data_IF_655782702805
#
_entry.id   IF_655782702805
#
_cell.length_a   1.000
_cell.length_b   1.000
_cell.length_c   1.000
_cell.angle_alpha   90.00
_cell.angle_beta   90.00
_cell.angle_gamma   90.00
#
_symmetry.space_group_name_H-M   'P 1'
#
loop_
_entity.id
_entity.type
_entity.pdbx_description
1 polymer ?
#
# COMPACT_ATOMS: atom_id res chain seq x y z
N UNK A 1 44.92 -12.03 -74.75
CA UNK A 1 44.23 -11.21 -74.78
C UNK A 1 43.02 -11.44 -74.78
N UNK A 2 42.40 -11.86 -73.83
CA UNK A 2 42.68 -10.31 -72.57
C UNK A 2 42.91 -10.92 -70.97
N UNK A 3 43.18 -10.21 -70.50
CA UNK A 3 43.42 -10.06 -68.28
C UNK A 3 42.56 -9.32 -68.14
N UNK A 4 42.43 -10.43 -66.36
CA UNK A 4 41.91 -9.23 -65.38
C UNK A 4 40.34 -9.15 -65.32
N UNK A 5 39.70 -9.00 -64.07
CA UNK A 5 39.89 -10.07 -62.51
C UNK A 5 38.50 -10.04 -62.04
N UNK A 6 38.45 -10.16 -60.66
CA UNK A 6 37.57 -11.37 -59.29
C UNK A 6 36.36 -10.79 -59.18
N UNK A 7 35.85 -11.51 -59.11
CA UNK A 7 34.37 -11.10 -58.25
C UNK A 7 34.51 -12.61 -56.66
N UNK A 8 34.11 -11.58 -56.16
CA UNK A 8 34.59 -12.61 -54.00
C UNK A 8 33.37 -13.71 -54.53
N UNK A 9 33.49 -14.56 -53.49
CA UNK A 9 32.64 -15.91 -52.65
C UNK A 9 32.44 -15.17 -51.11
N UNK A 10 32.25 -16.18 -50.43
CA UNK A 10 30.50 -15.52 -49.63
C UNK A 10 30.12 -15.70 -48.30
N UNK A 11 29.37 -15.21 -47.79
CA UNK A 11 28.69 -16.60 -46.77
C UNK A 11 27.34 -17.01 -47.21
N UNK A 12 26.90 -18.12 -46.90
CA UNK A 12 25.53 -18.82 -46.49
C UNK A 12 25.00 -18.69 -45.36
N UNK A 13 23.63 -18.65 -45.12
CA UNK A 13 22.41 -19.30 -44.94
C UNK A 13 22.58 -19.69 -43.06
N UNK A 14 21.37 -18.87 -42.36
CA UNK A 14 20.54 -19.33 -41.44
C UNK A 14 20.82 -19.68 -40.12
N UNK A 15 20.63 -18.94 -39.41
CA UNK A 15 19.81 -19.48 -37.94
C UNK A 15 19.05 -18.71 -37.20
N UNK A 16 17.62 -19.36 -36.83
CA UNK A 16 16.61 -18.37 -35.71
C UNK A 16 17.15 -18.77 -34.65
N UNK A 17 17.26 -17.74 -33.46
CA UNK A 17 17.23 -17.68 -32.20
C UNK A 17 15.92 -16.44 -31.79
N UNK A 18 14.95 -16.92 -31.10
CA UNK A 18 14.81 -15.52 -30.12
C UNK A 18 15.91 -15.53 -28.85
N UNK A 19 15.52 -14.17 -28.70
CA UNK A 19 16.32 -13.54 -27.41
C UNK A 19 15.96 -11.65 -27.08
N UNK A 20 15.38 -11.37 -25.70
CA UNK A 20 15.24 -10.70 -24.68
C UNK A 20 15.83 -9.47 -24.80
N UNK A 21 15.27 -8.26 -24.98
CA UNK A 21 16.13 -7.52 -24.43
C UNK A 21 15.33 -5.76 -24.21
N UNK A 22 14.83 -5.90 -22.91
CA UNK A 22 14.21 -4.42 -22.63
C UNK A 22 14.36 -4.42 -20.91
N UNK A 23 15.69 -4.58 -20.73
CA UNK A 23 16.14 -4.37 -19.16
C UNK A 23 15.75 -3.40 -18.79
N UNK A 24 14.93 -2.79 -18.13
CA UNK A 24 14.46 -1.75 -17.54
C UNK A 24 15.52 -1.25 -16.72
N UNK A 25 16.49 -0.34 -17.16
CA UNK A 25 17.53 0.79 -16.23
C UNK A 25 17.08 0.96 -14.76
N UNK A 26 16.91 0.34 -13.81
CA UNK A 26 17.03 0.34 -12.61
C UNK A 26 17.75 1.21 -12.31
N UNK A 27 17.71 2.64 -12.02
CA UNK A 27 18.39 3.91 -11.90
C UNK A 27 18.66 3.23 -9.94
N UNK A 28 20.16 3.45 -10.10
CA UNK A 28 21.14 2.99 -8.98
C UNK A 28 20.27 3.02 -7.67
N UNK A 29 20.35 2.20 -7.20
CA UNK A 29 19.92 2.83 -5.40
C UNK A 29 20.63 3.25 -4.61
N UNK A 30 20.58 4.67 -4.34
CA UNK A 30 21.94 5.42 -3.21
C UNK A 30 21.67 4.57 -2.08
N UNK A 31 23.16 3.79 -2.16
CA UNK A 31 23.65 3.16 -1.06
C UNK A 31 24.20 4.25 0.00
N UNK A 32 23.66 3.74 1.43
CA UNK A 32 24.04 4.88 2.25
C UNK A 32 25.26 3.91 3.02
N UNK A 33 25.71 3.12 2.35
CA UNK A 33 26.57 2.32 2.77
C UNK A 33 28.28 1.89 2.20
N UNK A 34 29.29 2.47 2.41
CA UNK A 34 30.36 2.36 1.95
C UNK A 34 31.01 1.03 1.25
N UNK A 35 31.58 0.42 2.08
CA UNK A 35 31.96 -0.59 1.19
C UNK A 35 31.26 -2.01 2.02
N UNK A 36 30.20 -2.41 2.72
CA UNK A 36 29.07 -2.91 3.32
C UNK A 36 28.37 -3.56 2.09
N UNK A 37 28.12 -4.92 1.74
CA UNK A 37 26.60 -5.00 1.22
C UNK A 37 26.05 -4.39 2.21
N UNK A 38 24.64 -4.00 0.81
CA UNK A 38 23.29 -3.39 1.64
C UNK A 38 22.97 -5.19 2.15
N UNK A 39 21.71 -5.07 3.57
CA UNK A 39 21.04 -5.62 3.85
C UNK A 39 19.28 -5.64 3.91
N UNK A 40 19.20 -4.25 3.96
CA UNK A 40 17.81 -3.72 4.17
C UNK A 40 17.56 -2.63 3.01
N UNK A 41 16.66 -2.80 2.11
CA UNK A 41 15.57 -1.38 1.49
C UNK A 41 14.33 -1.16 2.26
N UNK A 42 14.50 0.01 1.69
CA UNK A 42 13.22 0.88 2.23
C UNK A 42 12.31 1.27 1.35
N UNK A 43 11.24 0.68 1.89
CA UNK A 43 9.93 0.28 0.96
C UNK A 43 9.05 1.76 0.03
N UNK A 44 9.39 2.72 0.72
CA UNK A 44 9.10 4.15 0.75
C UNK A 44 10.11 4.81 -0.02
N UNK A 45 11.23 4.78 -0.19
CA UNK A 45 12.86 5.55 -1.18
C UNK A 45 13.41 4.66 -1.91
N UNK A 46 13.15 3.68 -1.60
CA UNK A 46 14.05 2.09 -2.15
C UNK A 46 15.97 2.64 -1.83
N UNK A 47 15.82 3.31 -1.06
CA UNK A 47 17.04 3.31 -0.64
C UNK A 47 18.07 2.15 0.48
N UNK A 48 18.97 1.81 -0.21
CA UNK A 48 19.59 0.39 -0.01
C UNK A 48 20.69 1.30 1.61
N UNK A 49 20.20 0.03 2.37
CA UNK A 49 21.18 0.39 3.87
C UNK A 49 21.24 -1.20 4.75
N UNK A 50 22.62 -0.49 5.25
CA UNK A 50 23.37 -2.46 5.97
C UNK A 50 23.17 -2.48 7.22
N UNK A 51 22.26 -1.49 7.70
CA UNK A 51 22.30 -1.52 9.12
C UNK A 51 21.25 -1.11 9.56
N UNK A 52 20.06 -1.52 10.71
CA UNK A 52 19.12 -0.32 10.88
C UNK A 52 19.23 0.59 11.84
N UNK A 53 20.58 0.83 12.50
CA UNK A 53 21.05 2.41 11.91
C UNK A 53 20.94 3.17 10.84
N UNK A 54 21.26 2.92 9.88
CA UNK A 54 21.46 3.35 8.36
C UNK A 54 19.94 3.71 8.21
N UNK A 55 19.06 2.24 8.64
CA UNK A 55 17.36 2.79 8.25
C UNK A 55 16.74 3.95 8.77
N UNK A 56 17.53 4.01 10.28
CA UNK A 56 16.75 5.16 11.04
C UNK A 56 16.88 6.89 10.56
N UNK A 57 18.58 6.63 9.96
CA UNK A 57 19.88 7.78 10.32
C UNK A 57 18.80 8.35 8.51
N UNK A 58 18.48 7.73 7.44
CA UNK A 58 18.31 8.01 6.36
C UNK A 58 16.43 8.63 6.25
N UNK A 59 15.60 7.91 7.35
CA UNK A 59 14.31 8.24 7.46
C UNK A 59 14.57 9.70 8.56
N UNK A 60 15.47 9.80 9.13
CA UNK A 60 15.43 11.41 9.63
C UNK A 60 16.29 12.55 8.96
N UNK A 61 17.22 12.57 8.30
CA UNK A 61 17.75 13.03 7.43
C UNK A 61 16.98 13.34 5.96
N UNK A 62 16.21 12.08 5.23
CA UNK A 62 15.41 12.69 4.39
C UNK A 62 13.82 12.96 4.49
N UNK A 63 13.86 13.10 5.80
CA UNK A 63 12.20 12.67 6.02
C UNK A 63 10.84 11.62 5.71
N UNK A 64 11.84 10.46 5.86
CA UNK A 64 11.51 9.56 4.62
C UNK A 64 10.51 8.83 6.17
N UNK A 65 8.98 8.68 5.31
CA UNK A 65 7.93 8.35 6.36
C UNK A 65 8.31 6.13 6.77
N UNK A 66 9.32 6.08 5.42
CA UNK A 66 8.96 4.62 5.24
C UNK A 66 8.17 3.55 5.02
N UNK A 67 6.77 4.38 4.83
CA UNK A 67 5.79 3.76 3.86
C UNK A 67 5.69 3.39 2.55
N UNK A 68 5.48 2.55 1.50
CA UNK A 68 5.05 3.06 0.28
C UNK A 68 3.64 3.55 0.56
N UNK A 69 3.74 4.55 -0.27
CA UNK A 69 2.52 4.91 -1.23
C UNK A 69 2.12 4.28 -1.94
N UNK A 70 0.38 3.50 -1.40
CA UNK A 70 0.07 2.52 -2.08
C UNK A 70 -1.13 3.05 -2.93
N UNK A 71 -1.59 4.50 -2.67
CA UNK A 71 -2.69 4.97 -3.44
C UNK A 71 -2.37 6.08 -4.63
N UNK A 72 -0.60 5.90 -5.37
CA UNK A 72 -0.47 7.08 -6.33
C UNK A 72 -1.35 6.81 -7.40
N UNK A 73 -2.14 7.95 -8.03
CA UNK A 73 -2.66 7.68 -8.97
C UNK A 73 -1.50 7.69 -10.41
N UNK A 74 -2.10 6.81 -11.03
CA UNK A 74 -1.03 6.49 -12.08
C UNK A 74 -2.16 6.69 -13.50
N UNK A 75 -1.60 7.34 -14.82
CA UNK A 75 -2.32 7.69 -16.02
C UNK A 75 -2.92 5.66 -16.49
N UNK A 76 -3.78 6.03 -17.39
CA UNK A 76 -4.16 4.74 -17.46
C UNK A 76 -3.66 4.21 -18.49
N UNK A 77 -2.57 4.73 -19.47
CA UNK A 77 -1.42 4.13 -20.47
C UNK A 77 -0.61 3.42 -19.79
N UNK A 78 0.12 3.88 -18.30
CA UNK A 78 0.82 2.84 -17.32
C UNK A 78 -0.11 1.71 -16.11
N UNK A 79 -1.49 1.96 -16.18
CA UNK A 79 -2.10 1.20 -15.53
C UNK A 79 -1.49 -0.41 -15.86
N UNK A 80 -0.59 -1.30 -15.07
CA UNK A 80 -0.41 -2.51 -14.89
C UNK A 80 -1.08 -3.52 -14.23
N UNK A 81 -0.56 -4.84 -14.32
CA UNK A 81 -1.73 -6.03 -13.51
C UNK A 81 -1.46 -5.73 -11.80
N UNK A 82 -0.03 -5.32 -11.41
CA UNK A 82 0.69 -5.06 -10.47
C UNK A 82 0.36 -3.68 -10.49
N UNK A 83 -0.66 -2.99 -10.17
CA UNK A 83 -1.11 -1.88 -9.95
C UNK A 83 -2.55 -2.52 -9.53
N UNK A 84 -2.64 -3.38 -10.39
CA UNK A 84 -4.94 -3.87 -9.97
C UNK A 84 -4.28 -4.92 -8.77
N UNK A 85 -3.45 -5.69 -9.09
CA UNK A 85 -2.87 -6.42 -7.85
C UNK A 85 -2.93 -5.60 -6.51
N UNK A 86 -2.07 -4.49 -6.03
CA UNK A 86 -2.01 -3.84 -5.03
C UNK A 86 -3.36 -3.22 -4.62
N UNK A 87 -3.96 -3.03 -5.78
CA UNK A 87 -5.34 -2.31 -5.54
C UNK A 87 -5.99 -3.13 -4.90
N UNK A 88 -6.60 -4.33 -5.07
CA UNK A 88 -7.40 -5.61 -4.89
C UNK A 88 -6.72 -6.07 -3.62
N UNK A 89 -5.34 -6.33 -3.18
CA UNK A 89 -5.13 -6.55 -1.98
C UNK A 89 -5.28 -5.09 -0.74
N UNK A 90 -5.30 -4.08 -1.24
CA UNK A 90 -5.59 -3.16 -0.15
C UNK A 90 -7.64 -3.04 -0.07
N UNK A 91 -8.37 -3.46 -0.87
CA UNK A 91 -9.75 -3.56 -0.77
C UNK A 91 -9.22 -4.90 0.46
N UNK A 92 -9.08 -6.02 0.09
CA UNK A 92 -9.30 -6.57 0.75
C UNK A 92 -8.41 -6.58 2.63
N UNK A 93 -7.62 -6.35 2.38
CA UNK A 93 -6.96 -5.77 3.64
C UNK A 93 -8.04 -5.25 4.76
N UNK A 94 -8.60 -4.02 3.91
CA UNK A 94 -9.18 -3.19 4.64
C UNK A 94 -10.95 -3.48 4.74
N UNK A 95 -11.31 -4.53 4.19
CA UNK A 95 -12.40 -5.50 4.34
C UNK A 95 -12.14 -6.36 5.75
N UNK A 96 -10.47 -6.99 5.81
CA UNK A 96 -10.80 -7.86 6.99
C UNK A 96 -10.47 -6.95 8.39
N UNK A 97 -9.78 -5.85 7.64
CA UNK A 97 -9.60 -4.61 9.15
C UNK A 97 -11.10 -4.37 9.64
N UNK A 98 -12.10 -4.12 9.02
CA UNK A 98 -13.49 -3.88 9.32
C UNK A 98 -13.72 -5.28 9.68
N UNK A 99 -14.03 -6.09 8.96
CA UNK A 99 -14.35 -7.55 9.99
C UNK A 99 -13.78 -7.65 11.18
N UNK A 100 -12.34 -7.59 11.08
CA UNK A 100 -11.74 -7.99 12.56
C UNK A 100 -12.50 -6.34 13.91
N UNK A 101 -12.37 -5.51 13.48
CA UNK A 101 -13.16 -4.58 14.16
C UNK A 101 -14.68 -4.95 14.70
N UNK A 102 -15.54 -5.54 13.32
CA UNK A 102 -16.83 -5.76 13.50
C UNK A 102 -16.70 -6.94 14.71
N UNK A 103 -15.99 -8.20 14.70
CA UNK A 103 -15.98 -9.06 15.15
C UNK A 103 -15.13 -8.91 16.67
N UNK A 104 -14.24 -8.37 16.89
CA UNK A 104 -14.37 -7.24 18.43
C UNK A 104 -15.39 -6.21 19.02
N UNK A 105 -16.00 -5.64 18.23
CA UNK A 105 -17.21 -4.77 18.41
C UNK A 105 -18.53 -5.54 19.04
N UNK A 106 -18.81 -6.61 17.91
CA UNK A 106 -19.72 -7.66 18.25
C UNK A 106 -19.66 -8.40 19.92
N UNK A 107 -17.89 -9.00 20.08
CA UNK A 107 -17.70 -9.38 20.97
C UNK A 107 -17.96 -8.34 22.67
N UNK A 108 -17.73 -7.07 22.18
CA UNK A 108 -18.37 -6.21 23.54
C UNK A 108 -19.74 -5.98 23.59
N UNK A 109 -20.49 -6.91 22.83
CA UNK A 109 -21.94 -6.73 22.82
C UNK A 109 -22.69 -5.54 21.69
N UNK A 110 -24.02 -5.99 21.18
CA UNK A 110 -25.07 -5.60 20.72
C UNK A 110 -25.81 -4.35 21.40
N UNK A 111 -25.06 -3.71 22.26
CA UNK A 111 -25.39 -2.43 23.02
C UNK A 111 -25.36 -1.16 22.40
N UNK A 112 -24.44 -1.13 21.19
CA UNK A 112 -24.06 0.21 21.21
C UNK A 112 -24.87 0.48 20.22
N UNK A 113 -25.75 -0.67 18.91
CA UNK A 113 -26.70 -0.24 17.34
C UNK A 113 -27.82 0.26 18.43
N UNK A 114 -27.74 1.09 19.26
CA UNK A 114 -29.56 1.69 19.66
C UNK A 114 -29.05 2.91 20.63
N UNK A 115 -28.02 3.37 20.52
CA UNK A 115 -27.73 4.34 21.37
C UNK A 115 -26.86 5.32 20.69
N UNK A 116 -27.43 5.97 19.29
CA UNK A 116 -27.38 7.36 19.66
C UNK A 116 -28.62 8.30 20.50
N UNK A 117 -27.62 8.81 21.51
CA UNK A 117 -28.51 9.09 22.59
C UNK A 117 -27.80 8.68 23.84
N UNK A 118 -27.60 9.83 24.51
CA UNK A 118 -26.63 10.00 25.35
C UNK A 118 -26.83 9.28 27.06
N UNK A 119 -25.80 8.05 27.05
CA UNK A 119 -25.85 7.00 28.48
C UNK A 119 -26.40 7.63 29.15
N UNK A 120 -27.95 8.07 29.10
CA UNK A 120 -28.43 8.31 30.63
C UNK A 120 -28.64 7.66 31.73
N UNK A 121 -28.11 8.16 33.34
CA UNK A 121 -28.18 7.75 34.22
C UNK A 121 -29.00 7.01 34.25
N UNK A 122 -28.94 5.05 35.25
CA UNK A 122 -30.22 4.64 34.99
C UNK A 122 -31.36 5.10 35.78
N UNK A 123 -31.03 6.21 36.83
CA UNK A 123 -32.44 6.83 37.60
C UNK A 123 -32.86 7.84 36.58
N UNK A 124 -32.32 8.24 35.57
CA UNK A 124 -33.11 9.47 34.15
C UNK A 124 -33.59 8.54 33.29
N UNK A 125 -33.33 7.61 32.98
CA UNK A 125 -34.23 6.95 32.03
C UNK A 125 -35.82 6.30 33.08
N UNK A 126 -35.58 5.93 33.80
CA UNK A 126 -36.74 5.81 35.27
C UNK A 126 -37.56 7.05 34.74
N UNK A 127 -37.08 8.33 35.18
CA UNK A 127 -37.59 9.84 35.07
C UNK A 127 -38.36 10.03 33.85
N UNK A 128 -37.39 9.78 33.02
CA UNK A 128 -37.90 9.92 31.07
C UNK A 128 -39.22 9.06 30.67
N UNK A 129 -39.14 7.70 31.50
CA UNK A 129 -39.87 7.11 30.72
C UNK A 129 -41.52 7.51 32.00
N UNK A 130 -41.37 7.74 33.08
CA UNK A 130 -42.34 7.63 34.03
C UNK A 130 -42.94 9.17 33.78
N UNK A 131 -42.45 10.11 33.22
CA UNK A 131 -42.80 11.51 32.00
C UNK A 131 -43.43 10.74 30.81
N UNK A 132 -42.74 10.06 30.33
CA UNK A 132 -43.95 9.74 28.97
C UNK A 132 -45.40 9.09 29.06
N UNK A 133 -45.11 8.00 30.15
CA UNK A 133 -46.02 7.39 30.49
C UNK A 133 -47.56 8.45 31.08
N UNK A 134 -47.41 9.81 31.28
CA UNK A 134 -48.23 11.01 31.52
C UNK A 134 -47.80 11.56 30.67
N UNK A 135 -47.42 11.51 29.28
CA UNK A 135 -47.50 12.58 28.22
C UNK A 135 -46.71 13.30 28.38
N UNK A 136 -45.79 13.81 29.11
CA UNK A 136 -44.44 15.03 29.21
C UNK A 136 -43.27 14.08 28.55
N UNK A 137 -42.59 15.07 27.58
CA UNK A 137 -41.38 14.72 26.91
C UNK A 137 -40.16 15.82 27.70
N UNK A 138 -39.53 15.05 28.37
CA UNK A 138 -38.29 15.46 29.37
C UNK A 138 -36.85 15.23 28.32
N UNK A 139 -36.45 16.22 27.64
CA UNK A 139 -35.21 16.81 27.50
C UNK A 139 -33.96 17.25 28.31
N UNK A 140 -33.41 16.10 28.77
CA UNK A 140 -32.27 15.89 29.58
C UNK A 140 -30.76 16.41 28.89
N UNK A 141 -30.90 17.72 29.04
CA UNK A 141 -29.79 18.45 28.56
C UNK A 141 -28.23 17.84 29.69
N UNK A 142 -27.45 17.01 28.93
CA UNK A 142 -26.06 16.71 29.59
C UNK A 142 -25.05 17.80 29.36
#
# INVERSE_FOLDING_TARGET
MEEEPPAQAPPPSAAAASGSSGGGEKGAPFQECGEQPWKYQCPGCSRLTCSLPGVQAHKRRTACSGKRARTVPVPLAQFDDNQLLSDYNLLEETSMVRESAHRLLSGFGHNFEERHGAQLPPWLTFLRKAAEHRGVRLAVQT
#
